data_IF_246273193387
#
_entry.id   IF_246273193387
#
_cell.length_a   1.000
_cell.length_b   1.000
_cell.length_c   1.000
_cell.angle_alpha   90.00
_cell.angle_beta   90.00
_cell.angle_gamma   90.00
#
_symmetry.space_group_name_H-M   'P 1'
#
loop_
_entity.id
_entity.type
_entity.pdbx_description
1 polymer ?
#
# COMPACT_ATOMS: atom_id res chain seq x y z
N UNK A 1 4.90 -10.52 8.76
CA UNK A 1 4.43 -12.01 9.28
C UNK A 1 5.80 -12.45 9.43
N UNK A 2 6.02 -13.02 10.66
CA UNK A 2 7.52 -14.02 10.37
C UNK A 2 7.21 -14.94 9.40
N UNK A 3 8.45 -15.25 8.70
CA UNK A 3 9.09 -16.30 7.50
C UNK A 3 7.92 -17.55 8.00
N UNK A 4 8.12 -18.19 9.58
CA UNK A 4 7.14 -19.37 9.79
C UNK A 4 5.67 -19.66 9.45
N UNK A 5 5.16 -18.25 9.68
CA UNK A 5 3.76 -18.22 9.26
C UNK A 5 3.31 -17.72 7.68
N UNK A 6 4.37 -17.73 7.01
CA UNK A 6 3.47 -17.65 5.67
C UNK A 6 3.31 -18.58 4.91
N UNK A 7 1.84 -18.72 4.29
CA UNK A 7 1.44 -20.06 3.80
C UNK A 7 0.16 -20.84 4.99
N UNK A 8 0.01 -20.40 5.89
CA UNK A 8 -1.02 -20.67 6.66
C UNK A 8 -2.66 -20.15 6.49
N UNK A 9 -3.07 -19.40 5.27
CA UNK A 9 -3.85 -19.02 5.41
C UNK A 9 -4.17 -17.92 6.45
N UNK A 10 -3.49 -17.45 7.28
CA UNK A 10 -3.71 -15.88 7.96
C UNK A 10 -3.57 -15.00 7.06
N UNK A 11 -2.60 -14.41 6.27
CA UNK A 11 -3.06 -13.52 5.92
C UNK A 11 -4.27 -12.96 4.93
N UNK A 12 -4.58 -14.07 4.27
CA UNK A 12 -6.12 -14.44 3.16
C UNK A 12 -7.03 -14.18 4.43
N UNK A 13 -7.35 -14.68 5.27
CA UNK A 13 -8.50 -14.24 6.65
C UNK A 13 -8.58 -13.36 7.28
N UNK A 14 -7.19 -12.20 7.49
CA UNK A 14 -6.92 -11.15 7.93
C UNK A 14 -7.51 -10.03 6.72
N UNK A 15 -7.32 -10.46 5.19
CA UNK A 15 -7.82 -9.32 4.50
C UNK A 15 -9.44 -9.58 4.12
N UNK A 16 -9.84 -10.84 4.22
CA UNK A 16 -11.28 -11.32 4.10
C UNK A 16 -12.17 -10.30 5.05
N UNK A 17 -11.86 -10.61 6.71
CA UNK A 17 -11.93 -9.70 7.52
C UNK A 17 -12.36 -8.18 7.43
N UNK A 18 -11.24 -7.51 6.42
CA UNK A 18 -11.07 -6.15 6.67
C UNK A 18 -12.32 -5.62 5.55
N UNK A 19 -11.98 -6.59 4.26
CA UNK A 19 -13.14 -6.78 3.44
C UNK A 19 -14.87 -6.51 3.46
N UNK A 20 -14.97 -7.49 4.90
CA UNK A 20 -15.97 -7.89 5.47
C UNK A 20 -16.32 -6.00 5.86
N UNK A 21 -15.60 -5.88 6.85
CA UNK A 21 -15.65 -4.61 7.47
C UNK A 21 -16.24 -3.39 6.20
N UNK A 22 -15.31 -3.45 5.44
CA UNK A 22 -15.36 -2.53 4.33
C UNK A 22 -17.01 -2.55 3.39
N UNK A 23 -17.70 -3.74 3.23
CA UNK A 23 -18.83 -4.01 2.64
C UNK A 23 -19.64 -3.46 3.64
N UNK A 24 -19.92 -4.12 4.65
CA UNK A 24 -20.62 -3.97 5.44
C UNK A 24 -20.85 -2.02 6.19
N UNK A 25 -19.87 -1.30 5.59
CA UNK A 25 -19.74 0.20 5.96
C UNK A 25 -20.14 0.47 4.56
N UNK A 26 -20.57 -0.04 3.52
CA UNK A 26 -20.83 1.08 2.26
C UNK A 26 -19.57 1.04 1.69
N UNK A 27 -18.30 0.76 1.74
CA UNK A 27 -17.18 0.96 1.35
C UNK A 27 -16.91 0.52 0.29
N UNK A 28 -17.63 1.48 -1.48
CA UNK A 28 -17.05 0.79 -2.55
C UNK A 28 -15.65 0.74 -3.15
N UNK A 29 -14.69 0.38 -2.00
CA UNK A 29 -13.06 0.26 -2.29
C UNK A 29 -12.64 -0.28 -1.17
N UNK A 30 -11.75 -1.03 -1.55
CA UNK A 30 -10.41 -1.31 -0.34
C UNK A 30 -8.79 -1.00 -1.08
N UNK A 31 -7.91 -0.32 -0.51
CA UNK A 31 -6.86 0.07 -1.14
C UNK A 31 -5.58 -0.07 -0.19
N UNK A 32 -4.80 -0.94 -0.46
CA UNK A 32 -3.49 -0.88 0.04
C UNK A 32 -2.28 -0.81 -1.04
N UNK A 33 -1.22 -0.37 -0.16
CA UNK A 33 -0.03 -0.68 -0.70
C UNK A 33 1.29 -1.72 -1.08
N UNK A 34 2.26 -1.99 -1.92
CA UNK A 34 3.05 -3.29 -1.82
C UNK A 34 4.12 -2.60 -2.50
N UNK A 35 5.22 -2.69 -2.20
CA UNK A 35 6.59 -2.38 -2.95
C UNK A 35 6.52 -3.36 -4.54
N UNK A 36 7.18 -2.71 -5.35
CA UNK A 36 6.96 -3.19 -6.48
C UNK A 36 7.82 -4.41 -7.14
N UNK A 37 8.66 -4.27 -6.31
CA UNK A 37 9.71 -5.88 -6.02
C UNK A 37 9.14 -6.74 -5.58
N UNK A 38 8.10 -6.90 -4.38
CA UNK A 38 7.50 -7.70 -3.92
C UNK A 38 6.90 -8.71 -4.28
N UNK A 39 6.97 -9.51 -5.52
CA UNK A 39 6.52 -10.12 -6.34
C UNK A 39 5.59 -11.48 -5.87
N UNK A 40 6.01 -12.03 -4.85
CA UNK A 40 5.42 -13.01 -4.21
C UNK A 40 3.64 -12.36 -3.63
N UNK A 41 3.87 -10.96 -2.87
CA UNK A 41 2.89 -10.53 -2.65
C UNK A 41 1.69 -10.04 -3.72
N UNK A 42 2.58 -8.91 -4.53
CA UNK A 42 1.66 -8.94 -6.00
C UNK A 42 1.03 -10.12 -6.08
N UNK A 43 1.61 -11.47 -6.91
CA UNK A 43 0.94 -12.60 -7.31
C UNK A 43 -0.33 -12.81 -6.39
N UNK A 44 -0.35 -13.23 -4.72
CA UNK A 44 -1.15 -13.13 -3.84
C UNK A 44 -2.50 -12.28 -4.05
N UNK A 45 -2.17 -10.86 -4.25
CA UNK A 45 -3.29 -9.99 -4.28
C UNK A 45 -3.93 -10.21 -5.96
N UNK A 46 -3.33 -10.19 -7.08
CA UNK A 46 -3.88 -10.49 -7.90
C UNK A 46 -4.40 -11.63 -7.86
N UNK A 47 -4.30 -12.99 -7.50
CA UNK A 47 -4.88 -14.27 -6.79
C UNK A 47 -6.35 -14.15 -6.35
N UNK A 48 -6.50 -12.80 -5.10
CA UNK A 48 -7.81 -12.76 -4.80
C UNK A 48 -8.41 -11.61 -5.48
N UNK A 49 -8.40 -11.23 -7.08
CA UNK A 49 -9.04 -10.12 -7.68
C UNK A 49 -8.77 -8.62 -7.98
N UNK A 50 -7.74 -7.95 -6.75
CA UNK A 50 -6.83 -6.83 -6.73
C UNK A 50 -6.04 -6.71 -7.70
N UNK A 51 -5.84 -5.30 -8.22
CA UNK A 51 -5.62 -4.65 -9.37
C UNK A 51 -4.78 -3.92 -8.89
N UNK A 52 -3.65 -3.45 -9.86
CA UNK A 52 -2.36 -2.20 -9.60
C UNK A 52 -2.98 -1.19 -10.19
N UNK A 53 -2.89 0.12 -9.37
CA UNK A 53 -3.75 1.08 -9.79
C UNK A 53 -2.07 2.34 -9.82
N UNK A 54 -1.86 2.27 -11.35
CA UNK A 54 -0.69 2.88 -12.00
C UNK A 54 -0.64 4.70 -12.72
N UNK A 55 -1.98 4.94 -12.21
CA UNK A 55 -2.26 6.11 -12.88
C UNK A 55 -1.49 7.29 -11.95
N UNK A 56 -1.50 6.86 -10.73
CA UNK A 56 -1.06 8.05 -9.51
C UNK A 56 0.15 7.37 -8.68
N UNK A 57 1.52 8.14 -9.53
CA UNK A 57 2.59 7.80 -8.40
C UNK A 57 2.42 9.18 -6.63
N UNK A 58 2.84 7.90 -6.00
CA UNK A 58 3.54 8.42 -4.65
C UNK A 58 4.75 9.54 -4.56
N UNK A 59 4.61 10.72 -4.23
CA UNK A 59 5.51 11.23 -3.80
C UNK A 59 5.85 11.29 -2.49
N UNK A 60 6.85 11.90 -2.10
CA UNK A 60 7.53 11.86 -0.47
C UNK A 60 8.26 13.23 -0.25
N UNK A 61 8.18 13.81 0.43
CA UNK A 61 9.10 15.17 0.92
C UNK A 61 8.82 14.83 2.70
N UNK A 62 10.00 14.76 2.83
CA UNK A 62 10.82 14.18 4.27
C UNK A 62 11.98 15.19 4.22
N UNK A 63 12.57 14.47 5.54
CA UNK A 63 13.62 15.03 6.29
C UNK A 63 14.32 16.61 6.26
N UNK A 64 15.30 16.79 5.82
CA UNK A 64 15.42 18.66 5.58
C UNK A 64 15.11 18.77 4.47
N UNK A 65 14.60 17.77 3.41
CA UNK A 65 14.10 18.88 2.21
C UNK A 65 12.27 19.41 2.82
N UNK A 66 11.85 18.69 3.45
CA UNK A 66 10.76 19.07 4.18
C UNK A 66 10.69 20.09 5.07
N UNK A 67 12.06 20.52 5.79
CA UNK A 67 11.78 21.37 6.52
C UNK A 67 12.65 22.72 5.78
N UNK A 68 13.26 22.24 5.01
CA UNK A 68 13.80 23.57 3.90
C UNK A 68 12.29 24.17 3.13
N UNK A 69 11.53 23.14 2.44
CA UNK A 69 10.36 23.72 1.75
C UNK A 69 9.55 24.36 3.09
N UNK A 70 8.86 24.29 4.10
CA UNK A 70 8.01 24.47 5.47
C UNK A 70 8.52 26.37 5.54
N UNK A 71 9.83 26.23 5.56
CA UNK A 71 10.63 27.65 5.76
C UNK A 71 10.81 28.37 4.94
N UNK A 72 10.26 27.96 3.36
CA UNK A 72 10.28 28.73 2.18
C UNK A 72 12.00 29.01 1.50
N UNK A 73 12.60 27.86 1.59
CA UNK A 73 14.09 27.75 1.42
C UNK A 73 13.61 27.65 -0.34
N UNK A 74 14.54 27.92 -1.12
CA UNK A 74 14.36 27.65 -2.61
C UNK A 74 14.71 26.28 -2.24
N UNK A 75 13.74 24.99 -2.84
CA UNK A 75 14.38 24.11 -3.51
C UNK A 75 15.04 24.12 -4.68
N UNK A 76 16.59 23.76 -4.75
CA UNK A 76 16.95 24.15 -5.86
C UNK A 76 16.46 22.33 -6.79
N UNK A 77 15.34 22.45 -7.71
CA UNK A 77 14.93 21.70 -8.31
C UNK A 77 16.23 21.25 -9.52
N UNK A 78 16.76 19.97 -9.32
CA UNK A 78 17.76 19.45 -10.02
C UNK A 78 17.34 18.39 -11.16
#
# INVERSE_FOLDING_TARGET
MTQRLRGAGAGLRLLQALARIAVDTGCGRFEWSVLDWNEPAIRFYESVGAAPQSEWGRYRLAGDALRAFADGAPVDAA
#
